data_IF_730881171748
#
_entry.id   IF_730881171748
#
_cell.length_a   1.000
_cell.length_b   1.000
_cell.length_c   1.000
_cell.angle_alpha   90.00
_cell.angle_beta   90.00
_cell.angle_gamma   90.00
#
_symmetry.space_group_name_H-M   'P 1'
#
loop_
_entity.id
_entity.type
_entity.pdbx_description
1 polymer ?
#
# COMPACT_ATOMS: atom_id res chain seq x y z
N UNK A 1 21.47 -13.45 -6.02
CA UNK A 1 22.18 -12.64 -5.11
C UNK A 1 23.37 -12.34 -5.68
N UNK A 2 24.04 -11.64 -5.94
CA UNK A 2 25.67 -11.62 -6.04
C UNK A 2 25.87 -10.45 -4.96
N UNK A 3 26.79 -11.31 -3.87
CA UNK A 3 27.18 -10.69 -3.28
C UNK A 3 27.97 -9.75 -3.53
N UNK A 4 28.27 -8.74 -3.38
CA UNK A 4 29.41 -7.56 -4.06
C UNK A 4 29.89 -7.31 -2.29
N UNK A 5 31.42 -7.26 -2.49
CA UNK A 5 32.25 -7.41 -1.78
C UNK A 5 32.19 -5.95 -1.09
N UNK A 6 31.67 -5.93 0.31
CA UNK A 6 31.74 -4.58 0.98
C UNK A 6 33.45 -4.36 1.67
N UNK A 7 33.79 -3.20 0.40
CA UNK A 7 34.76 -2.67 0.71
C UNK A 7 34.76 -1.53 1.88
N UNK A 8 35.55 -1.96 3.09
CA UNK A 8 35.46 -1.19 4.16
C UNK A 8 36.26 0.22 3.70
N UNK A 9 35.48 0.92 3.26
CA UNK A 9 36.04 2.48 3.28
C UNK A 9 36.91 2.64 3.80
N UNK A 10 36.42 3.02 5.57
CA UNK A 10 37.37 3.25 6.51
C UNK A 10 38.59 2.43 6.72
N UNK A 11 38.13 1.33 6.30
CA UNK A 11 39.92 0.67 6.41
C UNK A 11 40.75 1.50 4.98
N UNK A 12 40.30 1.53 3.93
CA UNK A 12 40.70 2.28 2.79
C UNK A 12 41.38 3.99 3.25
N UNK A 13 40.66 4.40 4.22
CA UNK A 13 40.80 5.79 4.70
C UNK A 13 42.07 6.16 5.37
N UNK A 14 42.00 4.68 6.14
CA UNK A 14 43.23 4.49 6.84
C UNK A 14 44.58 3.86 6.47
N UNK A 15 44.19 3.59 5.52
CA UNK A 15 45.49 3.06 4.40
C UNK A 15 45.75 4.48 3.63
N UNK A 16 45.07 5.26 3.35
CA UNK A 16 45.25 6.62 2.49
C UNK A 16 46.13 7.55 3.92
N UNK A 17 46.04 7.54 5.20
CA UNK A 17 46.16 8.28 6.18
C UNK A 17 47.74 7.67 6.77
N UNK A 18 47.83 6.32 6.51
CA UNK A 18 48.64 5.83 6.31
C UNK A 18 50.39 6.29 5.42
N UNK A 19 49.50 6.70 4.07
CA UNK A 19 50.61 6.62 2.47
C UNK A 19 51.01 8.03 2.54
N UNK A 20 49.62 8.54 3.26
CA UNK A 20 50.10 10.12 3.56
C UNK A 20 51.30 10.52 4.70
N UNK A 21 51.35 9.86 6.02
CA UNK A 21 52.60 9.74 6.65
C UNK A 21 54.21 9.39 6.08
N UNK A 22 53.85 8.70 5.20
CA UNK A 22 55.20 8.03 4.58
C UNK A 22 55.56 9.44 3.24
N UNK A 23 54.82 9.72 2.81
CA UNK A 23 55.07 10.59 1.97
C UNK A 23 55.46 11.93 2.64
N UNK A 24 54.83 12.27 3.77
CA UNK A 24 55.35 13.28 4.44
C UNK A 24 57.29 13.42 4.80
N UNK A 25 57.12 12.36 5.32
CA UNK A 25 59.02 11.42 5.54
C UNK A 25 59.80 11.72 4.58
N UNK A 26 59.53 11.31 3.15
CA UNK A 26 59.76 10.85 2.38
C UNK A 26 60.47 12.45 1.73
N UNK A 27 59.49 13.49 2.09
CA UNK A 27 59.87 14.95 1.70
C UNK A 27 61.01 15.65 2.63
N UNK A 28 60.85 14.91 3.72
CA UNK A 28 61.11 15.41 4.93
C UNK A 28 63.01 15.04 4.66
N UNK A 29 63.15 13.46 3.92
CA UNK A 29 64.09 13.37 4.22
C UNK A 29 65.13 13.82 2.65
N UNK A 30 64.71 14.54 1.86
CA UNK A 30 64.88 14.60 0.39
C UNK A 30 64.95 14.18 -0.57
N UNK A 31 63.78 12.72 0.12
CA UNK A 31 63.62 12.01 -1.68
C UNK A 31 62.18 11.54 -2.11
N UNK A 32 62.55 13.06 -3.00
CA UNK A 32 61.75 13.24 -4.16
C UNK A 32 60.75 12.07 -4.86
N UNK A 33 61.53 11.14 -5.30
CA UNK A 33 61.00 9.68 -6.17
C UNK A 33 60.39 8.84 -5.18
N UNK A 34 60.57 9.03 -3.47
CA UNK A 34 59.98 8.12 -2.92
C UNK A 34 58.40 8.60 -2.68
N UNK A 35 58.50 9.77 -2.62
CA UNK A 35 57.54 10.81 -2.44
C UNK A 35 56.30 10.88 -3.85
N UNK A 36 57.17 10.78 -4.64
CA UNK A 36 55.58 11.20 -5.69
C UNK A 36 55.37 9.51 -6.01
N UNK A 37 56.03 8.12 -5.70
CA UNK A 37 55.36 7.31 -5.63
C UNK A 37 54.34 7.19 -4.37
N UNK A 38 54.86 7.89 -3.12
CA UNK A 38 53.51 7.98 -2.29
C UNK A 38 52.35 8.91 -2.59
N UNK A 39 52.35 9.57 -3.51
CA UNK A 39 51.03 10.50 -4.03
C UNK A 39 50.35 9.74 -5.05
N UNK A 40 50.97 9.21 -5.87
CA UNK A 40 50.57 8.32 -7.01
C UNK A 40 49.44 7.29 -6.41
N UNK A 41 50.15 6.67 -5.17
CA UNK A 41 49.26 5.44 -4.69
C UNK A 41 48.33 6.06 -3.32
N UNK A 42 48.12 7.08 -3.15
CA UNK A 42 47.18 7.86 -2.78
C UNK A 42 46.40 8.28 -3.68
N UNK A 43 46.22 9.25 -5.05
CA UNK A 43 45.34 9.28 -6.01
C UNK A 43 44.48 7.95 -6.23
N UNK A 44 45.10 6.66 -6.38
CA UNK A 44 44.51 5.55 -6.71
C UNK A 44 43.82 5.20 -5.40
N UNK A 45 44.34 5.38 -4.64
CA UNK A 45 42.77 4.79 -3.03
C UNK A 45 41.75 5.90 -3.43
N UNK A 46 42.39 7.10 -3.24
CA UNK A 46 41.00 8.39 -3.65
C UNK A 46 40.20 7.99 -4.37
N UNK A 47 40.55 7.56 -6.05
CA UNK A 47 39.80 7.20 -6.59
C UNK A 47 38.79 5.73 -6.87
N UNK A 48 39.67 5.24 -5.63
CA UNK A 48 38.95 3.63 -5.52
C UNK A 48 37.47 4.26 -4.44
N UNK A 49 37.94 5.15 -3.60
CA UNK A 49 36.62 5.46 -2.52
C UNK A 49 35.31 6.31 -3.68
N UNK A 50 36.03 7.46 -4.49
CA UNK A 50 34.93 7.93 -4.96
C UNK A 50 34.15 7.33 -5.98
N UNK A 51 34.92 6.12 -6.83
CA UNK A 51 34.04 4.75 -7.80
C UNK A 51 33.48 4.18 -7.38
N UNK A 52 33.70 4.05 -5.63
CA UNK A 52 32.97 3.42 -4.81
C UNK A 52 31.59 3.88 -4.08
N UNK A 53 31.65 5.16 -3.83
CA UNK A 53 30.42 6.58 -3.64
C UNK A 53 29.82 6.46 -4.95
N UNK A 54 30.08 6.60 -6.06
CA UNK A 54 29.63 6.32 -7.20
C UNK A 54 28.57 5.13 -7.51
N UNK A 55 28.61 3.88 -7.20
CA UNK A 55 28.08 2.60 -7.44
C UNK A 55 27.14 2.28 -6.24
N UNK A 56 27.49 3.25 -5.21
CA UNK A 56 26.19 3.52 -3.68
C UNK A 56 25.54 4.61 -3.95
N UNK A 57 25.51 4.88 -5.25
CA UNK A 57 24.19 5.77 -5.19
C UNK A 57 23.11 5.03 -5.41
N UNK A 58 22.24 3.96 -4.89
CA UNK A 58 21.10 3.79 -4.92
C UNK A 58 20.32 4.74 -5.13
N UNK A 59 19.70 4.75 -6.48
CA UNK A 59 18.84 5.58 -6.90
C UNK A 59 17.72 5.05 -6.61
N UNK A 60 17.04 5.62 -5.32
CA UNK A 60 15.38 5.25 -4.74
C UNK A 60 14.19 5.22 -6.53
N UNK A 61 13.87 3.82 -6.57
CA UNK A 61 12.85 3.83 -7.67
C UNK A 61 11.61 4.34 -7.34
N UNK A 62 10.80 4.26 -7.97
CA UNK A 62 9.25 5.03 -7.77
C UNK A 62 8.97 3.96 -7.15
N UNK A 63 9.08 2.49 -7.21
CA UNK A 63 8.81 1.36 -6.45
C UNK A 63 9.77 1.41 -5.46
N UNK A 64 10.21 1.57 -5.06
CA UNK A 64 11.58 2.31 -3.62
C UNK A 64 10.17 2.54 -2.61
N UNK A 65 10.10 3.80 -3.31
CA UNK A 65 9.41 4.81 -2.72
C UNK A 65 7.85 4.01 -1.91
N UNK A 66 7.08 3.84 -3.06
CA UNK A 66 5.91 2.88 -3.22
C UNK A 66 5.70 2.22 -2.55
N UNK A 67 6.85 1.11 -2.02
CA UNK A 67 6.80 0.05 -0.77
C UNK A 67 7.07 0.42 0.39
N UNK A 68 8.19 1.85 0.18
CA UNK A 68 8.07 2.60 1.83
C UNK A 68 6.81 3.06 2.39
N UNK A 69 6.39 4.33 1.72
CA UNK A 69 4.99 4.34 2.04
C UNK A 69 3.63 3.00 2.31
N UNK A 70 4.02 2.22 1.27
CA UNK A 70 3.17 1.17 1.77
C UNK A 70 3.40 0.55 3.27
N UNK A 71 4.32 -0.01 3.48
CA UNK A 71 4.94 -0.11 4.91
C UNK A 71 4.55 0.57 6.03
N UNK A 72 4.38 2.42 5.41
CA UNK A 72 4.65 3.59 6.79
C UNK A 72 3.07 3.58 6.45
N UNK A 73 2.29 3.34 5.88
CA UNK A 73 0.44 3.50 6.02
C UNK A 73 -0.07 2.44 5.88
N UNK A 74 0.21 0.88 5.04
CA UNK A 74 -0.66 0.20 5.04
C UNK A 74 -1.12 -0.07 3.62
N UNK A 75 -1.12 1.06 3.39
CA UNK A 75 -1.79 1.68 1.47
C UNK A 75 -1.18 0.93 0.60
N UNK A 76 -1.04 0.04 -0.20
CA UNK A 76 -1.18 -0.53 -0.91
C UNK A 76 -0.90 0.12 -2.85
N UNK A 77 0.10 1.36 -2.15
CA UNK A 77 0.59 2.23 -3.39
C UNK A 77 1.43 1.37 -4.31
N UNK A 78 1.99 0.52 -4.04
CA UNK A 78 2.72 0.05 -4.92
C UNK A 78 1.77 -0.78 -6.29
N UNK A 79 0.56 -1.15 -5.72
CA UNK A 79 -0.46 -2.07 -6.77
C UNK A 79 -1.07 -0.79 -7.71
N UNK A 80 -0.85 1.02 -7.24
CA UNK A 80 -1.52 1.51 -8.03
C UNK A 80 -0.74 2.43 -8.88
N UNK A 81 0.15 1.87 -9.55
CA UNK A 81 0.95 2.42 -10.82
C UNK A 81 0.04 2.44 -12.48
N UNK A 82 0.93 2.53 -13.53
CA UNK A 82 0.70 2.29 -14.57
C UNK A 82 0.25 0.77 -15.15
N UNK A 83 0.75 -0.39 -14.23
CA UNK A 83 0.48 -1.38 -14.28
C UNK A 83 -0.62 -2.40 -14.45
N UNK A 84 -1.14 -1.56 -13.33
CA UNK A 84 -3.03 -1.78 -13.13
C UNK A 84 -3.75 -2.04 -14.02
N UNK A 85 -3.43 -0.98 -15.50
CA UNK A 85 -4.54 -1.28 -16.81
C UNK A 85 -4.67 -2.56 -17.27
N UNK A 86 -3.22 -2.86 -17.08
CA UNK A 86 -3.22 -4.68 -17.37
C UNK A 86 -3.86 -6.13 -16.77
N UNK A 87 -3.45 -5.52 -15.07
CA UNK A 87 -4.45 -6.00 -14.29
C UNK A 87 -5.86 -5.96 -14.46
N UNK A 88 -6.33 -5.01 -14.36
CA UNK A 88 -7.59 -4.53 -14.43
C UNK A 88 -8.19 -5.39 -15.60
N UNK A 89 -7.42 -5.75 -17.01
CA UNK A 89 -8.15 -6.38 -18.08
C UNK A 89 -7.98 -7.78 -17.36
N UNK A 90 -7.79 -8.50 -16.60
CA UNK A 90 -7.40 -9.90 -16.89
C UNK A 90 -7.99 -10.26 -14.98
N UNK A 91 -9.18 -9.08 -14.52
CA UNK A 91 -9.34 -9.11 -13.52
C UNK A 91 -10.43 -10.02 -13.12
N UNK A 92 -11.69 -10.28 -14.63
CA UNK A 92 -12.61 -11.27 -14.38
C UNK A 92 -12.29 -12.28 -14.39
N UNK A 93 -11.36 -12.83 -15.56
CA UNK A 93 -10.59 -14.21 -15.33
C UNK A 93 -9.83 -14.63 -13.93
N UNK A 94 -9.05 -13.74 -13.27
CA UNK A 94 -8.54 -14.12 -12.03
C UNK A 94 -9.62 -14.54 -10.77
N UNK A 95 -11.00 -13.77 -11.14
CA UNK A 95 -11.88 -13.88 -10.12
C UNK A 95 -12.73 -14.79 -10.34
N UNK A 96 -13.21 -15.38 -12.07
CA UNK A 96 -13.57 -16.63 -12.37
C UNK A 96 -13.15 -17.63 -12.14
N UNK A 97 -11.87 -18.02 -11.90
CA UNK A 97 -11.01 -18.83 -11.53
C UNK A 97 -11.44 -19.47 -10.09
N UNK A 98 -11.40 -18.37 -9.23
CA UNK A 98 -11.87 -18.80 -7.96
C UNK A 98 -13.61 -18.85 -7.14
N UNK A 99 -13.79 -18.07 -8.40
CA UNK A 99 -15.56 -17.93 -7.89
C UNK A 99 -16.29 -18.91 -9.17
N UNK A 100 -16.36 -20.05 -9.09
CA UNK A 100 -16.70 -20.77 -10.33
C UNK A 100 -18.53 -20.65 -10.16
N UNK A 101 -18.86 -20.76 -11.02
CA UNK A 101 -20.42 -20.39 -11.48
C UNK A 101 -20.79 -19.47 -11.55
N UNK A 102 -20.42 -18.18 -11.28
CA UNK A 102 -21.06 -17.16 -11.20
C UNK A 102 -20.22 -16.27 -12.00
N UNK A 103 -20.00 -16.60 -13.41
CA UNK A 103 -19.31 -15.83 -14.48
C UNK A 103 -20.14 -14.29 -15.10
N UNK A 104 -21.19 -14.21 -15.07
CA UNK A 104 -22.06 -13.07 -14.93
C UNK A 104 -21.66 -12.17 -14.20
N UNK A 105 -21.92 -12.51 -12.57
CA UNK A 105 -21.90 -11.92 -11.24
C UNK A 105 -20.29 -10.96 -11.55
N UNK A 106 -19.03 -11.73 -11.77
CA UNK A 106 -17.86 -11.85 -12.13
C UNK A 106 -17.47 -10.54 -12.60
N UNK A 107 -18.16 -10.56 -13.62
CA UNK A 107 -17.56 -9.65 -15.05
C UNK A 107 -18.39 -8.20 -14.83
N UNK A 108 -19.48 -8.49 -14.23
CA UNK A 108 -20.48 -7.40 -14.09
C UNK A 108 -19.66 -6.29 -13.08
N UNK A 109 -18.79 -6.91 -11.84
CA UNK A 109 -18.13 -6.59 -11.21
C UNK A 109 -16.85 -5.93 -11.95
N UNK A 110 -15.98 -6.84 -11.79
CA UNK A 110 -15.03 -6.41 -12.72
C UNK A 110 -14.95 -5.28 -13.94
N UNK A 111 -16.20 -4.94 -14.26
CA UNK A 111 -16.49 -3.86 -16.06
C UNK A 111 -16.94 -3.05 -15.15
N UNK A 112 -17.05 -2.51 -14.00
CA UNK A 112 -17.88 -1.50 -13.26
C UNK A 112 -16.90 -1.23 -12.39
N UNK A 113 -15.49 -1.85 -11.80
CA UNK A 113 -14.23 -0.88 -11.45
C UNK A 113 -13.31 -0.74 -12.26
N UNK A 114 -13.60 -1.72 -13.56
CA UNK A 114 -12.78 -1.06 -14.73
C UNK A 114 -13.27 0.24 -15.32
N UNK A 115 -14.42 0.79 -15.25
CA UNK A 115 -15.30 2.09 -15.88
C UNK A 115 -14.79 2.95 -15.11
N UNK A 116 -14.93 2.73 -13.22
CA UNK A 116 -14.06 3.92 -12.41
C UNK A 116 -12.97 4.37 -12.45
N UNK A 117 -11.93 2.68 -12.31
CA UNK A 117 -10.80 3.39 -12.16
C UNK A 117 -10.35 4.08 -13.75
N UNK A 118 -11.14 4.17 -15.06
CA UNK A 118 -11.07 4.38 -16.00
C UNK A 118 -11.32 6.23 -16.44
N UNK A 119 -11.76 6.73 -14.82
CA UNK A 119 -11.78 7.91 -14.95
C UNK A 119 -13.30 8.64 -14.93
N UNK A 120 -13.93 7.83 -15.41
CA UNK A 120 -15.41 7.93 -16.11
C UNK A 120 -16.59 8.01 -14.52
N UNK A 121 -16.12 8.32 -13.33
CA UNK A 121 -16.79 8.75 -12.08
C UNK A 121 -16.07 9.85 -11.40
N UNK A 122 -16.64 10.43 -10.65
CA UNK A 122 -16.25 11.53 -10.15
C UNK A 122 -15.86 11.38 -8.56
N UNK A 123 -14.47 11.56 -8.21
CA UNK A 123 -13.89 11.06 -7.36
C UNK A 123 -13.96 11.20 -6.09
N UNK A 124 -15.50 11.13 -5.87
CA UNK A 124 -16.05 11.03 -4.46
C UNK A 124 -16.86 10.00 -4.11
N UNK A 125 -17.35 9.28 -4.56
CA UNK A 125 -17.69 8.04 -4.59
C UNK A 125 -17.08 6.43 -4.26
N UNK A 126 -17.76 5.49 -3.71
CA UNK A 126 -17.21 4.12 -3.86
C UNK A 126 -16.39 3.81 -5.21
N UNK A 127 -15.82 3.03 -5.21
CA UNK A 127 -14.92 2.95 -6.74
C UNK A 127 -16.07 1.74 -7.53
N UNK A 128 -16.88 1.16 -6.32
CA UNK A 128 -18.53 0.44 -7.21
C UNK A 128 -19.33 0.43 -5.72
N UNK A 129 -20.58 -0.17 -6.13
CA UNK A 129 -21.60 -0.23 -5.09
C UNK A 129 -22.13 -1.32 -5.99
N UNK A 130 -22.30 -2.83 -5.23
CA UNK A 130 -22.80 -3.58 -5.56
C UNK A 130 -24.33 -4.69 -4.50
N UNK A 131 -25.34 -4.95 -5.66
CA UNK A 131 -26.04 -5.51 -4.44
C UNK A 131 -25.77 -7.30 -4.80
N UNK A 132 -25.51 -8.22 -4.07
CA UNK A 132 -25.69 -9.58 -4.20
C UNK A 132 -26.86 -10.12 -3.89
N UNK A 133 -27.72 -10.64 -4.82
CA UNK A 133 -29.05 -11.36 -4.37
C UNK A 133 -29.29 -12.70 -4.88
N UNK A 134 -29.16 -13.61 -3.97
CA UNK A 134 -29.08 -15.07 -4.03
C UNK A 134 -29.36 -15.67 -2.73
N UNK A 135 -29.77 -17.27 -3.12
CA UNK A 135 -29.50 -18.06 -1.60
C UNK A 135 -28.36 -18.24 -0.94
N UNK A 136 -27.97 -18.51 0.15
CA UNK A 136 -27.28 -18.97 0.87
C UNK A 136 -26.45 -20.14 0.19
N UNK A 137 -24.70 -20.19 0.54
CA UNK A 137 -23.88 -21.01 -0.32
C UNK A 137 -23.47 -20.47 -1.68
N UNK A 138 -24.01 -19.77 -2.54
CA UNK A 138 -23.46 -19.63 -3.74
C UNK A 138 -22.52 -18.60 -4.05
N UNK A 139 -21.68 -18.16 -2.93
CA UNK A 139 -20.58 -17.62 -3.20
C UNK A 139 -20.39 -16.16 -3.34
N UNK A 140 -21.10 -15.45 -2.76
CA UNK A 140 -21.60 -13.82 -2.03
C UNK A 140 -20.29 -13.33 -1.47
N UNK A 141 -19.89 -14.07 -0.43
CA UNK A 141 -19.22 -13.47 0.30
C UNK A 141 -17.58 -13.64 0.06
N UNK A 142 -17.94 -14.81 -0.63
CA UNK A 142 -16.45 -15.34 -1.39
C UNK A 142 -15.95 -14.44 -2.22
N UNK A 143 -16.87 -13.67 -3.12
CA UNK A 143 -16.75 -12.61 -4.21
C UNK A 143 -16.17 -11.57 -3.76
N UNK A 144 -16.50 -11.05 -2.70
CA UNK A 144 -16.02 -9.68 -1.53
C UNK A 144 -14.69 -10.35 -1.44
N UNK A 145 -14.32 -11.36 -0.72
CA UNK A 145 -12.98 -11.66 -0.89
C UNK A 145 -11.93 -12.64 -1.51
N UNK A 146 -12.48 -12.56 -2.65
CA UNK A 146 -11.44 -12.45 -3.64
C UNK A 146 -11.08 -11.03 -4.30
N UNK A 147 -12.35 -10.78 -4.22
CA UNK A 147 -12.11 -9.16 -4.69
C UNK A 147 -11.23 -8.06 -3.71
N UNK A 148 -11.10 -8.60 -2.33
CA UNK A 148 -10.54 -7.77 -1.83
C UNK A 148 -9.20 -8.21 -1.73
N UNK A 149 -8.61 -9.26 -1.97
CA UNK A 149 -7.32 -10.06 -2.08
C UNK A 149 -6.95 -9.50 -3.50
N UNK A 150 -7.67 -9.51 -4.69
CA UNK A 150 -6.98 -8.65 -6.12
C UNK A 150 -6.84 -7.95 -6.10
N UNK A 151 -7.68 -6.73 -5.65
CA UNK A 151 -7.48 -5.32 -4.91
C UNK A 151 -6.52 -4.80 -4.33
N UNK A 152 -6.53 -5.52 -2.97
CA UNK A 152 -5.55 -4.80 -2.22
C UNK A 152 -4.32 -6.17 -1.91
N UNK A 153 -4.61 -7.24 -2.36
CA UNK A 153 -3.24 -7.91 -1.97
C UNK A 153 -3.88 -9.42 -0.78
N UNK A 154 -4.63 -8.50 0.41
CA UNK A 154 -5.03 -9.30 1.40
C UNK A 154 -6.34 -9.16 1.46
N UNK A 155 -6.80 -10.71 1.49
CA UNK A 155 -8.36 -10.74 2.09
C UNK A 155 -9.00 -10.28 3.19
N UNK A 156 -8.29 -9.78 4.47
CA UNK A 156 -8.40 -9.10 5.63
C UNK A 156 -8.95 -7.55 5.16
N UNK A 157 -8.93 -7.52 4.16
CA UNK A 157 -9.27 -5.84 3.54
C UNK A 157 -10.57 -5.45 3.25
N UNK A 158 -11.56 -6.24 4.61
CA UNK A 158 -13.08 -6.12 4.37
C UNK A 158 -13.26 -5.47 5.36
N UNK A 159 -13.94 -4.17 5.67
CA UNK A 159 -14.97 -4.26 6.53
C UNK A 159 -16.07 -4.48 6.45
N UNK A 160 -16.44 -5.95 7.68
CA UNK A 160 -17.85 -6.49 7.60
C UNK A 160 -18.37 -6.64 9.12
N UNK A 161 -19.51 -5.59 8.54
CA UNK A 161 -20.64 -5.59 9.20
C UNK A 161 -21.98 -6.34 9.04
N UNK A 162 -22.39 -7.25 9.64
CA UNK A 162 -23.57 -7.88 10.18
C UNK A 162 -24.61 -6.82 10.19
N UNK A 163 -25.92 -6.78 9.42
CA UNK A 163 -26.85 -5.83 9.60
C UNK A 163 -27.89 -6.06 10.42
N UNK A 164 -27.69 -7.03 11.18
CA UNK A 164 -28.96 -7.85 11.63
C UNK A 164 -28.35 -7.02 13.65
N UNK A 165 -27.18 -6.26 13.52
CA UNK A 165 -27.03 -5.91 14.89
C UNK A 165 -27.49 -4.49 14.83
N UNK A 166 -27.51 -4.09 13.60
CA UNK A 166 -27.97 -2.64 13.25
C UNK A 166 -29.54 -2.75 12.87
N UNK A 167 -30.89 -3.53 13.22
CA UNK A 167 -32.12 -3.34 13.45
C UNK A 167 -32.39 -2.66 14.21
N UNK A 168 -32.13 -1.59 15.28
CA UNK A 168 -32.78 -1.10 16.08
C UNK A 168 -32.60 0.58 15.35
N UNK A 169 -33.21 1.69 15.39
CA UNK A 169 -33.50 3.01 15.48
C UNK A 169 -31.99 3.71 16.27
N UNK A 170 -31.87 3.52 17.41
CA UNK A 170 -30.49 3.84 17.95
C UNK A 170 -29.14 3.11 17.10
N UNK A 171 -29.25 2.01 16.64
CA UNK A 171 -28.04 1.65 16.19
C UNK A 171 -27.26 2.64 14.57
N UNK A 172 -28.16 3.68 14.18
CA UNK A 172 -27.06 4.75 13.54
C UNK A 172 -26.26 5.30 14.44
N UNK A 173 -26.02 5.34 15.41
CA UNK A 173 -25.13 6.06 16.07
C UNK A 173 -23.90 4.96 16.51
N UNK A 174 -24.11 3.58 16.44
CA UNK A 174 -23.18 2.84 16.13
C UNK A 174 -22.18 2.67 15.06
N UNK A 175 -23.40 3.29 13.88
CA UNK A 175 -22.24 3.29 12.70
C UNK A 175 -21.36 4.25 12.19
N UNK A 176 -22.25 5.87 12.95
CA UNK A 176 -21.33 7.50 12.66
C UNK A 176 -20.51 7.63 13.89
N UNK A 177 -20.87 6.81 15.29
CA UNK A 177 -20.33 7.15 16.51
C UNK A 177 -21.40 8.32 16.87
N UNK A 178 -21.02 8.38 18.22
CA UNK A 178 -22.05 9.59 19.36
C UNK A 178 -21.38 10.71 19.14
N UNK A 179 -22.43 12.16 19.36
CA UNK A 179 -21.28 13.43 19.26
C UNK A 179 -20.65 13.32 20.57
N UNK A 180 -19.78 14.75 20.69
CA UNK A 180 -18.95 14.36 21.78
C UNK A 180 -20.31 14.92 23.34
N UNK A 181 -20.01 14.59 24.40
CA UNK A 181 -20.71 14.63 25.37
C UNK A 181 -21.99 13.83 25.58
N UNK A 182 -22.07 12.58 25.26
CA UNK A 182 -23.25 11.83 24.96
C UNK A 182 -22.72 10.64 26.04
N UNK A 183 -23.50 10.05 26.77
CA UNK A 183 -22.95 8.65 27.13
C UNK A 183 -22.65 7.72 25.90
N UNK A 184 -21.52 6.99 25.85
CA UNK A 184 -20.54 6.32 24.73
C UNK A 184 -19.93 6.83 24.20
N UNK A 185 -19.38 7.56 24.03
CA UNK A 185 -18.23 8.32 23.58
C UNK A 185 -16.94 7.99 23.43
N UNK A 186 -16.74 6.95 24.29
CA UNK A 186 -15.63 6.52 24.44
C UNK A 186 -15.19 4.95 23.46
N UNK A 187 -16.32 4.88 23.18
CA UNK A 187 -16.56 3.65 22.30
C UNK A 187 -16.66 3.92 20.88
N UNK A 188 -16.41 4.84 20.13
CA UNK A 188 -16.38 5.20 19.07
C UNK A 188 -15.46 4.75 17.98
N UNK A 189 -14.37 3.97 18.79
CA UNK A 189 -13.09 3.43 18.10
C UNK A 189 -13.36 2.00 17.01
N UNK A 190 -14.86 1.59 17.37
CA UNK A 190 -15.30 0.35 16.61
C UNK A 190 -16.32 0.88 15.15
N UNK A 191 -16.90 2.52 15.47
CA UNK A 191 -17.57 2.66 14.75
C UNK A 191 -17.23 2.44 12.39
N UNK A 192 -18.06 2.48 12.26
CA UNK A 192 -17.82 2.05 10.01
C UNK A 192 -17.10 3.20 9.90
N UNK A 193 -17.23 4.56 10.18
CA UNK A 193 -16.35 6.01 10.10
C UNK A 193 -14.52 5.94 10.48
N UNK A 194 -14.34 5.54 11.54
CA UNK A 194 -13.52 5.33 12.07
C UNK A 194 -12.57 3.70 11.58
N UNK A 195 -13.22 3.12 11.36
CA UNK A 195 -12.91 1.60 10.54
C UNK A 195 -12.35 1.72 9.08
N UNK A 196 -13.14 2.95 8.46
CA UNK A 196 -13.00 3.33 6.70
C UNK A 196 -11.38 4.32 7.02
N UNK A 197 -11.67 5.04 7.77
CA UNK A 197 -10.37 6.53 8.31
C UNK A 197 -9.21 5.45 8.51
N UNK A 198 -9.01 4.30 9.21
CA UNK A 198 -8.19 3.52 9.46
C UNK A 198 -7.51 2.47 8.31
N UNK A 199 -8.26 2.06 7.90
CA UNK A 199 -7.93 1.19 6.32
C UNK A 199 -8.91 2.26 4.91
N UNK A 200 -8.26 2.87 4.85
CA UNK A 200 -9.38 3.20 3.17
C UNK A 200 -9.53 2.81 1.98
N UNK A 201 -8.36 1.62 2.05
CA UNK A 201 -8.43 0.90 0.77
C UNK A 201 -9.48 -0.47 1.68
N UNK A 202 -10.65 -0.41 1.28
CA UNK A 202 -11.32 -1.82 2.11
C UNK A 202 -12.53 -1.74 1.68
N UNK A 203 -13.28 -3.04 1.21
CA UNK A 203 -13.80 -3.42 0.52
C UNK A 203 -15.40 -3.34 2.31
N UNK A 204 -16.21 -2.63 2.58
CA UNK A 204 -17.33 -3.03 3.16
C UNK A 204 -18.11 -3.41 2.92
N UNK A 205 -18.24 -4.76 3.41
CA UNK A 205 -19.67 -5.59 3.51
C UNK A 205 -20.24 -5.37 4.12
N UNK A 206 -21.52 -5.48 3.87
CA UNK A 206 -23.07 -5.14 4.49
C UNK A 206 -23.85 -6.44 4.72
N UNK A 207 -23.77 -7.35 5.33
CA UNK A 207 -24.20 -9.05 5.34
C UNK A 207 -25.83 -8.61 6.10
N UNK A 208 -26.38 -9.39 5.54
CA UNK A 208 -28.05 -9.44 5.52
C UNK A 208 -28.83 -7.58 5.83
N UNK A 209 -28.35 -7.44 4.77
CA UNK A 209 -29.04 -5.64 4.64
C UNK A 209 -30.60 -5.92 4.74
N UNK A 210 -31.30 -6.69 4.83
CA UNK A 210 -32.38 -6.43 4.68
C UNK A 210 -33.26 -6.64 6.15
N UNK A 211 -32.44 -6.91 7.58
CA UNK A 211 -32.62 -6.87 8.39
C UNK A 211 -32.25 -5.66 9.32
N UNK A 212 -31.70 -4.16 8.95
CA UNK A 212 -31.49 -3.21 8.68
C UNK A 212 -32.47 -2.58 9.41
N UNK A 213 -32.60 -1.55 10.00
CA UNK A 213 -33.11 -0.33 10.37
C UNK A 213 -33.25 0.64 8.92
N UNK A 214 -34.94 0.65 8.69
CA UNK A 214 -34.60 1.65 7.22
C UNK A 214 -34.22 2.95 7.37
N UNK A 215 -33.70 3.79 8.83
CA UNK A 215 -32.99 5.09 9.11
C UNK A 215 -31.31 4.28 8.40
N UNK A 216 -31.03 3.55 8.99
CA UNK A 216 -29.71 2.84 8.73
C UNK A 216 -29.49 2.75 7.20
N UNK A 217 -30.37 1.85 6.71
CA UNK A 217 -30.27 1.93 5.02
C UNK A 217 -30.03 3.40 4.51
N UNK A 218 -30.94 4.09 4.91
CA UNK A 218 -31.07 5.57 4.43
C UNK A 218 -30.03 5.96 4.48
N UNK A 219 -29.05 6.62 5.80
CA UNK A 219 -27.88 6.98 5.38
C UNK A 219 -26.79 6.02 4.86
N UNK A 220 -26.67 5.21 4.80
CA UNK A 220 -26.14 4.46 3.67
C UNK A 220 -26.06 4.66 2.27
N UNK A 221 -27.02 4.95 1.95
CA UNK A 221 -27.71 5.22 0.64
C UNK A 221 -27.00 6.61 0.34
N UNK A 222 -26.89 7.67 1.65
CA UNK A 222 -26.29 8.74 1.15
C UNK A 222 -24.42 9.00 1.26
N UNK A 223 -24.15 7.72 1.83
CA UNK A 223 -22.71 6.82 1.31
C UNK A 223 -22.70 6.67 0.15
N UNK A 224 -23.65 6.28 -0.37
CA UNK A 224 -23.21 5.71 -2.09
C UNK A 224 -23.63 6.52 -2.88
N UNK A 225 -24.39 7.71 -3.17
CA UNK A 225 -24.44 8.93 -3.44
C UNK A 225 -23.41 9.73 -3.46
N UNK A 226 -23.21 10.61 -1.80
CA UNK A 226 -22.52 11.73 -2.16
C UNK A 226 -20.96 11.43 -2.12
N UNK A 227 -20.79 9.89 -1.21
CA UNK A 227 -18.98 9.61 -0.54
C UNK A 227 -19.02 9.91 0.72
N UNK A 228 -19.54 10.53 1.27
CA UNK A 228 -19.44 10.97 2.48
C UNK A 228 -20.90 9.99 3.83
N UNK A 229 -20.14 10.42 4.82
CA UNK A 229 -20.72 9.67 6.51
C UNK A 229 -20.98 11.19 7.46
#
# INVERSE_FOLDING_TARGET
>A
AAQHPVTDVHAVEREIEAEKDKQEKAVEAEDFEAALNYKTRIAELEKKIENHTEDMKVTASVNDVAESVERMTGIPVSQMGASDIERLKDMAHRLQDKVIGQDKAVEAVARAIRRNRAGFDEGNRPIGSFLFVGPTGVGKTELAKQLALDMFGTKDAIIRLDMSEYSDRTSVSKLIGTTAGYVGYDDNSNTLTERVRRNPYSIILLDEIEKADPQVITLLLQVLDDGRL
#
